data_IF_978017865563
#
_entry.id   IF_978017865563
#
_cell.length_a   1.000
_cell.length_b   1.000
_cell.length_c   1.000
_cell.angle_alpha   90.00
_cell.angle_beta   90.00
_cell.angle_gamma   90.00
#
_symmetry.space_group_name_H-M   'P 1'
#
loop_
_entity.id
_entity.type
_entity.pdbx_description
1 polymer ?
#
# COMPACT_ATOMS: atom_id res chain seq x y z
N UNK A 1 7.06 11.91 16.42
CA UNK A 1 7.86 12.88 15.30
C UNK A 1 8.09 11.31 14.89
N UNK A 2 7.61 10.91 13.60
CA UNK A 2 8.14 9.40 13.10
C UNK A 2 9.61 9.40 12.94
N UNK A 3 10.43 9.02 12.93
CA UNK A 3 11.88 8.28 12.61
C UNK A 3 11.33 7.47 11.36
N UNK A 4 12.56 7.80 10.13
CA UNK A 4 12.79 7.22 9.06
C UNK A 4 13.66 5.63 9.88
N UNK A 5 12.85 4.50 9.32
CA UNK A 5 13.40 3.10 9.46
C UNK A 5 13.58 2.35 7.74
N UNK A 6 14.68 1.62 8.33
CA UNK A 6 14.97 0.89 7.20
C UNK A 6 14.12 -0.36 7.36
N UNK A 7 12.93 -1.16 6.65
CA UNK A 7 12.35 -2.27 6.62
C UNK A 7 12.73 -3.17 5.68
N UNK A 8 12.76 -4.27 5.82
CA UNK A 8 13.14 -5.04 5.20
C UNK A 8 11.37 -5.80 3.40
N UNK A 9 12.05 -5.45 2.26
CA UNK A 9 10.63 -5.34 1.54
C UNK A 9 9.75 -6.06 1.58
N UNK A 10 10.26 -7.72 2.15
CA UNK A 10 9.33 -8.62 2.24
C UNK A 10 8.33 -8.46 3.74
N UNK A 11 8.76 -7.54 3.72
CA UNK A 11 8.06 -7.17 5.09
C UNK A 11 6.76 -6.08 4.96
N UNK A 12 6.91 -5.44 3.29
CA UNK A 12 5.91 -4.31 3.20
C UNK A 12 5.12 -5.36 2.11
N UNK A 13 3.68 -4.92 2.76
CA UNK A 13 2.60 -5.43 1.54
C UNK A 13 1.45 -4.12 1.04
N UNK A 14 1.27 -4.29 -0.02
CA UNK A 14 0.35 -3.09 -0.69
C UNK A 14 -0.52 -3.42 0.12
N UNK A 15 -1.66 -1.61 0.33
CA UNK A 15 -2.81 -1.67 0.95
C UNK A 15 -3.78 -2.04 -0.02
N UNK A 16 -4.36 -3.03 0.53
CA UNK A 16 -5.64 -3.88 -0.26
C UNK A 16 -6.73 -2.53 -1.12
N UNK A 17 -6.92 -1.33 -0.61
CA UNK A 17 -7.55 -0.45 -0.67
C UNK A 17 -7.04 0.98 -1.92
N UNK A 18 -5.48 0.32 -2.06
CA UNK A 18 -5.06 1.15 -2.86
C UNK A 18 -5.81 1.99 -4.53
N UNK A 19 -6.14 2.98 -4.27
CA UNK A 19 -6.73 3.40 -5.73
C UNK A 19 -5.68 2.77 -6.94
N UNK A 20 -4.41 2.86 -6.68
CA UNK A 20 -3.35 2.36 -8.16
C UNK A 20 -3.34 0.90 -8.13
N UNK A 21 -4.24 0.18 -9.14
CA UNK A 21 -4.06 -1.45 -8.74
C UNK A 21 -2.97 -1.86 -9.65
N UNK A 22 -2.71 -0.74 -10.56
CA UNK A 22 -1.56 -1.43 -11.82
C UNK A 22 -0.40 -0.27 -11.33
N UNK A 23 0.60 -1.14 -10.97
CA UNK A 23 2.12 -0.41 -11.29
C UNK A 23 2.96 0.44 -12.36
N UNK A 24 2.22 0.08 -13.70
CA UNK A 24 2.85 0.07 -14.57
C UNK A 24 4.45 -0.29 -14.81
N UNK A 25 5.06 0.20 -15.59
CA UNK A 25 5.84 -0.65 -15.84
C UNK A 25 7.02 0.15 -15.22
N UNK A 26 7.97 -0.71 -14.29
CA UNK A 26 8.92 -0.15 -13.51
C UNK A 26 10.66 -0.45 -13.62
N UNK A 27 10.72 -0.43 -15.36
CA UNK A 27 12.05 -0.85 -15.29
C UNK A 27 12.81 0.40 -15.52
N UNK A 28 12.72 1.59 -15.76
CA UNK A 28 13.03 2.64 -15.47
C UNK A 28 13.55 3.21 -13.85
N UNK A 29 12.16 3.07 -12.84
CA UNK A 29 12.52 3.72 -11.73
C UNK A 29 13.54 2.50 -11.38
N UNK A 30 13.11 0.95 -11.72
CA UNK A 30 14.09 -0.04 -10.63
C UNK A 30 15.77 0.25 -11.04
N UNK A 31 15.98 1.08 -12.18
CA UNK A 31 17.23 1.45 -12.73
C UNK A 31 17.67 1.77 -12.14
N UNK A 32 17.19 3.62 -11.67
CA UNK A 32 17.53 4.16 -11.30
C UNK A 32 17.66 3.98 -9.61
N UNK A 33 16.58 3.15 -8.98
CA UNK A 33 17.11 2.91 -7.43
C UNK A 33 18.12 2.04 -7.18
N UNK A 34 18.52 1.07 -8.27
CA UNK A 34 19.49 0.00 -8.29
C UNK A 34 20.88 1.15 -8.56
N UNK A 35 20.91 2.38 -9.03
CA UNK A 35 21.90 2.98 -9.53
C UNK A 35 22.82 3.98 -7.97
N UNK A 36 21.01 4.92 -7.76
CA UNK A 36 21.50 5.63 -6.96
C UNK A 36 20.58 5.51 -5.60
N UNK A 37 19.94 4.65 -5.14
CA UNK A 37 19.10 4.28 -3.95
C UNK A 37 17.93 5.06 -4.54
N UNK A 38 17.20 4.99 -2.94
CA UNK A 38 15.88 5.67 -2.61
C UNK A 38 15.87 7.24 -2.13
N UNK A 39 15.68 7.90 -2.84
CA UNK A 39 15.57 9.52 -2.54
C UNK A 39 14.23 9.96 -1.64
N UNK A 40 13.23 9.40 -1.88
CA UNK A 40 12.31 9.69 -1.01
C UNK A 40 11.84 8.31 0.21
N UNK A 41 11.16 8.62 1.42
CA UNK A 41 10.75 7.52 1.83
C UNK A 41 9.47 7.39 1.56
N UNK A 42 9.43 5.86 2.28
CA UNK A 42 7.72 5.17 1.84
C UNK A 42 7.34 5.55 3.20
N UNK A 43 5.60 5.76 3.04
CA UNK A 43 4.66 5.98 4.27
C UNK A 43 4.11 4.37 4.65
N UNK A 44 4.60 3.78 6.42
CA UNK A 44 3.43 2.56 6.28
C UNK A 44 3.07 2.91 7.21
N UNK A 45 1.68 1.96 7.80
CA UNK A 45 1.50 1.57 8.77
C UNK A 45 1.86 -0.03 9.34
N UNK A 46 1.97 -0.01 10.63
CA UNK A 46 1.94 -1.12 11.32
C UNK A 46 1.51 -2.45 10.87
N UNK A 47 1.24 -3.38 10.75
CA UNK A 47 0.11 -4.68 10.47
C UNK A 47 -0.19 -4.67 9.17
N UNK A 48 -0.85 -5.51 8.87
CA UNK A 48 -1.31 -5.53 7.63
C UNK A 48 -2.76 -6.84 7.28
N UNK A 49 -3.15 -6.93 6.39
CA UNK A 49 -4.13 -7.35 6.12
C UNK A 49 -3.56 -8.70 5.21
N UNK A 50 -3.96 -10.08 6.19
CA UNK A 50 -3.32 -11.13 5.00
C UNK A 50 -3.90 -11.41 3.75
N UNK A 51 -2.74 -11.34 2.56
CA UNK A 51 -3.42 -12.09 1.45
C UNK A 51 -3.57 -13.27 1.46
N UNK A 52 -4.38 -13.55 0.16
CA UNK A 52 -4.78 -14.80 -0.10
C UNK A 52 -3.99 -16.08 0.11
N UNK A 53 -2.41 -16.58 -0.20
CA UNK A 53 -1.58 -17.20 0.47
C UNK A 53 -1.43 -17.11 1.78
N UNK A 54 -1.31 -16.67 2.54
CA UNK A 54 -1.01 -16.21 4.19
C UNK A 54 -2.41 -16.97 4.80
N UNK A 55 -3.70 -16.31 4.11
CA UNK A 55 -4.60 -16.77 4.68
C UNK A 55 -5.24 -18.16 4.80
N UNK A 56 -4.94 -18.90 3.26
CA UNK A 56 -4.89 -19.86 3.41
C UNK A 56 -3.50 -20.71 4.43
N UNK A 57 -2.78 -20.53 4.29
CA UNK A 57 -1.17 -21.09 5.07
C UNK A 57 -1.66 -21.01 6.48
N UNK A 58 -2.22 -19.73 7.20
CA UNK A 58 -2.73 -19.84 8.37
C UNK A 58 -4.34 -20.99 8.62
N UNK A 59 -4.39 -20.93 7.83
CA UNK A 59 -6.37 -22.04 7.56
C UNK A 59 -5.84 -24.00 8.17
N UNK A 60 -4.80 -23.75 6.86
CA UNK A 60 -4.05 -25.20 6.99
C UNK A 60 -3.56 -25.33 8.22
N UNK A 61 -2.64 -24.47 8.61
CA UNK A 61 -2.11 -24.88 10.10
C UNK A 61 -3.27 -24.88 11.19
N UNK A 62 -3.88 -24.17 10.60
CA UNK A 62 -4.62 -24.66 11.97
C UNK A 62 -5.89 -25.49 11.93
N UNK A 63 -5.81 -26.85 10.71
CA UNK A 63 -6.61 -28.12 10.52
C UNK A 63 -7.44 -27.79 9.60
N UNK A 64 -7.86 -26.85 9.26
CA UNK A 64 -8.48 -26.24 7.97
C UNK A 64 -8.14 -26.92 6.52
N UNK A 65 -9.14 -26.65 5.64
CA UNK A 65 -8.99 -27.37 3.86
C UNK A 65 -8.39 -25.98 3.17
N UNK A 66 -7.35 -25.99 2.50
CA UNK A 66 -6.95 -25.28 1.56
C UNK A 66 -7.58 -24.59 0.73
N UNK A 67 -8.21 -25.56 0.07
CA UNK A 67 -9.95 -25.48 -0.99
C UNK A 67 -10.98 -24.52 -0.46
N UNK A 68 -11.46 -24.60 1.04
CA UNK A 68 -12.00 -23.95 1.83
C UNK A 68 -11.60 -22.76 1.75
N UNK A 69 -10.29 -22.23 2.34
CA UNK A 69 -9.54 -21.24 3.06
C UNK A 69 -9.92 -20.05 1.90
N UNK A 70 -8.93 -20.84 0.41
CA UNK A 70 -9.44 -20.14 -0.85
C UNK A 70 -10.63 -19.35 -1.16
N UNK A 71 -11.89 -20.07 -1.19
CA UNK A 71 -12.93 -19.78 -1.30
C UNK A 71 -13.40 -18.62 -0.32
N UNK A 72 -13.03 -18.99 0.95
CA UNK A 72 -13.61 -18.00 1.94
C UNK A 72 -12.34 -16.46 1.95
N UNK A 73 -11.42 -16.37 1.58
CA UNK A 73 -10.69 -15.39 1.80
C UNK A 73 -11.56 -14.28 0.88
N UNK A 74 -11.10 -13.15 1.32
CA UNK A 74 -11.05 -11.73 1.20
C UNK A 74 -10.30 -10.37 1.06
N UNK A 75 -9.97 -9.52 0.31
CA UNK A 75 -8.78 -8.40 0.66
C UNK A 75 -8.68 -8.07 2.28
N UNK A 76 -9.82 -8.23 2.91
CA UNK A 76 -9.74 -7.34 4.60
C UNK A 76 -10.44 -8.56 5.46
N UNK A 77 -10.05 -9.82 5.43
CA UNK A 77 -10.66 -11.13 5.57
C UNK A 77 -9.85 -11.40 7.55
N UNK A 78 -8.59 -10.86 7.24
CA UNK A 78 -7.88 -11.04 8.66
C UNK A 78 -6.84 -10.00 8.66
N UNK A 79 -6.93 -9.35 9.83
CA UNK A 79 -5.38 -8.26 9.99
C UNK A 79 -4.42 -8.97 10.92
N UNK A 80 -3.28 -8.92 10.74
CA UNK A 80 -2.17 -9.25 11.65
C UNK A 80 -1.46 -8.43 11.77
N UNK A 81 -0.62 -8.18 13.40
CA UNK A 81 0.05 -7.31 13.70
C UNK A 81 1.28 -7.01 13.20
N UNK A 82 1.71 -8.26 12.51
CA UNK A 82 3.60 -8.47 11.88
C UNK A 82 3.33 -7.41 10.42
N UNK A 83 4.48 -7.24 10.36
CA UNK A 83 4.96 -6.66 9.25
C UNK A 83 4.07 -5.02 8.78
N UNK A 84 4.04 -4.63 7.75
CA UNK A 84 4.02 -3.32 7.33
C UNK A 84 2.92 -3.22 6.40
N UNK A 85 1.90 -2.11 5.84
CA UNK A 85 1.11 -1.84 5.06
C UNK A 85 1.57 -0.72 4.25
N UNK A 86 1.57 -0.20 2.82
CA UNK A 86 2.27 0.85 2.69
C UNK A 86 1.36 1.49 2.15
N UNK A 87 1.43 3.12 2.72
CA UNK A 87 0.36 3.88 2.05
C UNK A 87 0.69 4.84 1.22
N UNK A 88 1.93 4.95 1.42
CA UNK A 88 2.39 6.08 0.28
C UNK A 88 3.79 5.63 -0.36
N UNK A 89 4.01 5.00 -1.97
CA UNK A 89 5.33 4.69 -2.26
C UNK A 89 5.02 2.89 -2.78
N UNK A 90 3.71 2.88 -3.01
CA UNK A 90 3.73 1.37 -3.60
C UNK A 90 4.37 0.95 -5.01
N UNK A 91 4.81 2.25 -6.21
CA UNK A 91 5.41 1.92 -6.92
C UNK A 91 7.19 1.75 -6.82
N UNK A 92 7.66 2.67 -5.51
CA UNK A 92 9.21 2.52 -4.97
C UNK A 92 9.28 1.72 -4.64
N UNK A 93 8.22 1.04 -3.45
CA UNK A 93 8.60 -0.45 -3.41
C UNK A 93 8.78 -1.69 -4.00
N UNK A 94 7.94 -1.66 -4.88
CA UNK A 94 7.62 -2.46 -6.31
C UNK A 94 9.18 -2.67 -7.14
N UNK A 95 9.60 -1.37 -6.99
CA UNK A 95 10.83 -0.79 -7.77
C UNK A 95 11.92 -1.58 -7.50
N UNK A 96 11.88 -1.06 -5.58
CA UNK A 96 13.16 -1.32 -4.61
C UNK A 96 13.01 -2.62 -5.36
N UNK A 97 11.97 -3.70 -5.08
CA UNK A 97 12.17 -5.13 -5.02
C UNK A 97 12.91 -5.81 -6.05
N UNK A 98 12.07 -5.18 -7.61
CA UNK A 98 12.79 -5.68 -9.33
C UNK A 98 14.33 -5.32 -8.82
N UNK A 99 14.54 -4.04 -8.20
CA UNK A 99 15.99 -3.59 -8.52
C UNK A 99 17.01 -4.54 -7.62
N UNK A 100 16.40 -5.27 -6.87
CA UNK A 100 17.08 -6.15 -5.64
C UNK A 100 17.22 -5.81 -4.48
N UNK A 101 17.18 -4.59 -4.20
CA UNK A 101 17.21 -3.94 -2.80
C UNK A 101 16.49 -4.74 -1.43
N UNK A 102 17.23 -5.18 -0.12
CA UNK A 102 16.79 -5.79 0.98
C UNK A 102 15.44 -5.18 1.66
N UNK A 103 16.13 -4.01 1.86
CA UNK A 103 15.40 -2.93 2.56
C UNK A 103 15.04 -1.46 1.97
N UNK A 104 14.22 -1.15 2.56
CA UNK A 104 14.17 0.35 2.04
C UNK A 104 14.04 1.02 3.28
N UNK A 105 13.69 2.67 2.79
CA UNK A 105 13.31 3.68 3.54
C UNK A 105 12.23 3.82 4.36
N UNK A 106 12.03 4.00 5.72
CA UNK A 106 10.35 4.36 5.53
C UNK A 106 10.13 4.87 6.72
N UNK A 107 9.26 5.32 7.32
CA UNK A 107 8.52 6.36 8.07
C UNK A 107 7.43 5.50 8.47
N UNK A 108 6.93 5.40 9.66
CA UNK A 108 6.02 4.39 10.52
C UNK A 108 4.98 5.12 11.05
N UNK A 109 3.70 5.16 10.63
CA UNK A 109 2.77 6.30 10.99
C UNK A 109 1.61 5.35 11.45
N UNK A 110 0.77 6.35 12.42
CA UNK A 110 -0.18 5.32 12.86
C UNK A 110 -1.89 6.42 12.12
N UNK A 111 -2.52 5.35 11.72
CA UNK A 111 -3.90 6.26 11.15
C UNK A 111 -4.75 5.58 10.89
N UNK A 112 -6.36 5.55 10.99
CA UNK A 112 -6.87 4.61 11.18
C UNK A 112 -7.32 4.46 9.65
N UNK A 113 -8.79 3.62 9.37
CA UNK A 113 -8.61 3.76 8.28
C UNK A 113 -9.28 4.64 7.15
N UNK A 114 -9.86 5.59 8.03
CA UNK A 114 -10.71 7.04 7.21
C UNK A 114 -9.03 7.78 6.92
N UNK A 115 -8.34 8.02 7.32
CA UNK A 115 -6.71 8.57 7.33
C UNK A 115 -6.08 7.67 5.88
N UNK A 116 -6.05 6.57 6.35
CA UNK A 116 -5.26 5.63 5.47
C UNK A 116 -6.24 6.33 3.72
N UNK A 117 -7.76 5.76 4.09
CA UNK A 117 -8.34 6.02 2.39
C UNK A 117 -8.25 7.63 2.19
N UNK A 118 -7.96 8.65 2.79
CA UNK A 118 -7.64 9.90 2.68
C UNK A 118 -6.32 10.15 2.04
N UNK A 119 -5.66 9.82 2.76
CA UNK A 119 -3.78 9.89 2.34
C UNK A 119 -4.03 9.00 0.88
N UNK A 120 -4.30 7.92 0.95
CA UNK A 120 -3.89 7.38 -0.80
C UNK A 120 -4.58 7.89 -1.58
N UNK A 121 -6.05 8.59 -1.25
CA UNK A 121 -6.67 9.44 -2.49
C UNK A 121 -5.98 10.48 -3.36
N UNK A 122 -5.71 11.32 -1.60
CA UNK A 122 -5.12 12.68 -2.14
C UNK A 122 -3.81 12.30 -3.00
N UNK A 123 -2.61 11.20 -2.80
CA UNK A 123 -1.56 11.29 -3.56
C UNK A 123 -1.78 10.59 -4.62
N UNK A 124 -3.00 9.65 -5.33
CA UNK A 124 -3.74 9.43 -6.38
C UNK A 124 -3.53 10.21 -7.50
N UNK A 125 -4.42 11.35 -6.73
CA UNK A 125 -5.22 12.65 -7.31
C UNK A 125 -3.77 13.22 -8.18
N UNK A 126 -2.64 13.15 -7.64
CA UNK A 126 -1.81 14.22 -7.78
C UNK A 126 -0.79 13.63 -9.34
N UNK A 127 -1.42 12.40 -9.30
CA UNK A 127 -0.87 11.73 -10.22
C UNK A 127 -0.42 12.30 -11.83
N UNK A 128 0.36 12.66 -12.58
CA UNK A 128 0.32 13.05 -13.53
C UNK A 128 -0.34 12.62 -15.13
N UNK A 129 -0.69 11.16 -14.88
CA UNK A 129 -1.04 10.33 -15.88
C UNK A 129 -2.90 9.94 -15.35
N UNK A 130 -2.93 10.44 -14.34
CA UNK A 130 -4.91 10.73 -14.41
C UNK A 130 -5.67 11.23 -15.15
N UNK A 131 -6.86 10.60 -15.82
CA UNK A 131 -7.88 11.16 -16.54
C UNK A 131 -8.53 11.96 -15.59
N UNK A 132 -9.07 13.13 -16.19
CA UNK A 132 -10.06 13.88 -15.60
C UNK A 132 -11.42 13.03 -15.03
N UNK A 133 -11.51 11.87 -15.42
CA UNK A 133 -12.59 11.28 -15.04
C UNK A 133 -12.54 10.44 -13.39
N UNK A 134 -11.01 9.67 -13.82
CA UNK A 134 -10.33 9.17 -12.53
C UNK A 134 -10.34 10.14 -11.25
N UNK A 135 -10.10 11.55 -11.73
CA UNK A 135 -9.94 12.38 -10.87
C UNK A 135 -10.95 12.84 -9.79
N UNK A 136 -12.21 12.98 -10.92
CA UNK A 136 -13.55 13.17 -10.42
C UNK A 136 -14.18 11.70 -9.63
N UNK A 137 -13.97 10.99 -9.51
CA UNK A 137 -13.70 9.60 -8.93
C UNK A 137 -13.24 9.54 -7.55
N UNK A 138 -12.21 10.08 -7.55
CA UNK A 138 -11.93 10.39 -6.40
C UNK A 138 -12.34 11.38 -5.41
N UNK A 139 -12.56 12.29 -6.18
CA UNK A 139 -12.94 13.33 -5.38
C UNK A 139 -14.55 13.31 -4.76
N UNK A 140 -15.25 12.47 -5.65
CA UNK A 140 -16.43 11.83 -4.54
C UNK A 140 -16.20 10.72 -4.15
N UNK A 141 -15.16 10.12 -4.47
CA UNK A 141 -15.16 9.14 -2.85
C UNK A 141 -14.72 9.61 -1.93
N UNK A 142 -13.56 10.65 -1.26
CA UNK A 142 -13.22 11.44 -0.55
C UNK A 142 -14.96 12.03 0.14
N UNK A 143 -15.55 12.58 -0.88
CA UNK A 143 -16.95 13.44 0.07
C UNK A 143 -17.53 12.41 0.34
N UNK A 144 -17.67 11.18 0.04
CA UNK A 144 -18.88 10.27 0.51
C UNK A 144 -18.32 9.50 1.96
N UNK A 145 -16.78 10.17 2.02
CA UNK A 145 -15.59 9.98 3.79
C UNK A 145 -16.86 10.72 4.07
N UNK A 146 -16.95 11.37 3.61
CA UNK A 146 -17.52 13.03 5.16
C UNK A 146 -16.39 14.26 4.65
N UNK A 147 -15.67 14.47 3.81
CA UNK A 147 -14.32 14.97 3.90
C UNK A 147 -15.22 16.77 2.89
N UNK A 148 -15.03 17.68 3.74
CA UNK A 148 -15.34 19.10 2.87
C UNK A 148 -14.74 19.45 1.67
N UNK A 149 -14.69 20.35 0.68
CA UNK A 149 -14.37 20.87 -0.63
C UNK A 149 -12.56 21.25 -0.37
N UNK A 150 -13.04 22.01 1.18
CA UNK A 150 -11.16 22.78 1.72
C UNK A 150 -10.66 21.62 2.47
N UNK A 151 -11.29 20.31 2.67
CA UNK A 151 -10.20 19.64 3.38
C UNK A 151 -9.56 19.16 2.19
N UNK A 152 -10.39 19.00 1.29
CA UNK A 152 -9.79 17.95 -0.36
C UNK A 152 -8.59 19.04 -0.93
N UNK A 153 -9.19 20.33 -1.01
CA UNK A 153 -8.39 20.91 -1.38
C UNK A 153 -6.63 21.32 -0.80
N UNK A 154 -7.00 21.45 0.26
CA UNK A 154 -5.62 21.48 1.01
C UNK A 154 -4.68 20.55 1.10
#
# INVERSE_FOLDING_TARGET
MAEITNIACRRLHPHPDNPRKELGDLTELAASIKENGIFQNLTVIPGHYLNSREYIAKCVDEGGDAAAAAAAWTPKAVWSSDDYTIIIGHRRAAAAQQAGLLEVPCVVVEMDEREQLQTMMIENMQRSDLTTYEQAQGFQLMLDLGDTVEQVAS
#
